data_IF_272941678099
#
_entry.id   IF_272941678099
#
_cell.length_a   1.000
_cell.length_b   1.000
_cell.length_c   1.000
_cell.angle_alpha   90.00
_cell.angle_beta   90.00
_cell.angle_gamma   90.00
#
_symmetry.space_group_name_H-M   'P 1'
#
loop_
_entity.id
_entity.type
_entity.pdbx_description
1 polymer ?
#
# COMPACT_ATOMS: atom_id res chain seq x y z
N UNK A 1 -6.38 11.13 -14.37
CA UNK A 1 -4.65 10.90 -13.93
C UNK A 1 -4.09 9.98 -13.04
N UNK A 2 -2.90 9.54 -13.34
CA UNK A 2 -1.76 8.55 -12.70
C UNK A 2 -1.13 9.48 -12.09
N UNK A 3 -0.65 8.85 -10.27
CA UNK A 3 0.34 9.44 -9.60
C UNK A 3 1.70 8.55 -9.71
N UNK A 4 3.11 9.41 -10.16
CA UNK A 4 3.92 8.29 -10.12
C UNK A 4 4.90 8.25 -8.73
N UNK A 5 4.16 8.51 -7.42
CA UNK A 5 4.82 8.56 -6.27
C UNK A 5 5.62 7.34 -5.82
N UNK A 6 4.70 6.52 -5.97
CA UNK A 6 4.67 4.97 -5.01
C UNK A 6 5.30 4.39 -6.36
N UNK A 7 5.53 4.80 -7.87
CA UNK A 7 6.76 3.84 -8.12
C UNK A 7 8.02 4.78 -8.22
N UNK A 8 7.99 5.75 -8.17
CA UNK A 8 9.17 6.41 -7.93
C UNK A 8 9.91 5.97 -6.71
N UNK A 9 9.45 5.17 -5.62
CA UNK A 9 10.42 4.78 -4.84
C UNK A 9 11.36 3.88 -5.19
N UNK A 10 12.27 4.08 -4.04
CA UNK A 10 13.62 3.10 -4.53
C UNK A 10 12.95 1.74 -3.88
N UNK A 11 12.18 1.51 -3.04
CA UNK A 11 11.91 0.41 -2.26
C UNK A 11 10.25 0.31 -2.21
N UNK A 12 9.49 -1.03 -2.21
CA UNK A 12 8.25 -1.32 -1.95
C UNK A 12 7.74 -0.57 -0.79
N UNK A 13 6.15 -0.04 -1.29
CA UNK A 13 5.66 0.31 0.17
C UNK A 13 4.64 0.00 0.72
N UNK A 14 4.44 0.07 1.62
CA UNK A 14 2.89 -0.32 2.04
C UNK A 14 1.79 0.47 1.78
N UNK A 15 0.62 -0.09 1.63
CA UNK A 15 -0.41 0.34 0.97
C UNK A 15 -0.91 1.62 1.73
N UNK A 16 -0.87 1.12 3.33
CA UNK A 16 -0.92 2.06 4.45
C UNK A 16 -0.24 3.12 4.56
N UNK A 17 1.00 3.38 3.96
CA UNK A 17 2.27 4.32 3.60
C UNK A 17 1.85 5.35 2.46
N UNK A 18 1.46 4.49 1.82
CA UNK A 18 0.93 5.09 0.18
C UNK A 18 -0.41 5.97 0.46
N UNK A 19 -1.44 5.72 0.96
CA UNK A 19 -2.88 6.20 1.38
C UNK A 19 -2.26 7.29 2.37
N UNK A 20 -1.43 7.59 3.17
CA UNK A 20 -0.92 8.17 4.17
C UNK A 20 -0.11 9.34 3.40
N UNK A 21 0.44 9.40 2.80
CA UNK A 21 1.35 10.21 1.21
C UNK A 21 -0.05 10.63 0.36
N UNK A 22 -0.87 10.57 0.29
CA UNK A 22 -2.08 11.50 -0.32
C UNK A 22 -3.10 11.85 0.76
N UNK A 23 -3.43 11.46 1.63
CA UNK A 23 -3.49 12.32 3.41
C UNK A 23 -2.67 13.62 3.38
N UNK A 24 -1.28 13.56 3.47
CA UNK A 24 -0.79 15.12 3.67
C UNK A 24 -0.52 15.78 2.81
N UNK A 25 -0.50 14.98 0.99
CA UNK A 25 -0.82 16.08 0.03
C UNK A 25 -1.99 16.68 -0.08
N UNK A 26 -3.06 15.79 0.01
CA UNK A 26 -4.39 16.60 0.01
C UNK A 26 -5.28 17.14 0.99
N UNK A 27 -4.49 16.73 2.26
CA UNK A 27 -5.31 17.66 3.27
C UNK A 27 -4.32 18.45 4.38
N UNK A 28 -3.16 17.98 4.14
CA UNK A 28 -2.06 18.84 4.95
C UNK A 28 -1.46 20.54 4.55
N UNK A 29 -1.15 20.97 5.44
CA UNK A 29 -0.83 22.20 5.16
C UNK A 29 -2.10 23.51 5.53
N UNK A 30 -2.15 24.55 5.84
CA UNK A 30 -2.78 25.91 5.83
C UNK A 30 -3.62 25.86 4.32
N UNK A 31 -3.74 25.20 3.75
CA UNK A 31 -4.09 25.07 2.32
C UNK A 31 -4.52 23.54 1.80
N UNK A 32 -5.06 22.72 2.96
CA UNK A 32 -5.72 21.38 2.52
C UNK A 32 -6.94 21.11 2.48
N UNK A 33 -7.31 20.40 1.80
CA UNK A 33 -8.88 20.34 1.43
C UNK A 33 -9.37 21.05 0.63
N UNK A 34 -10.78 20.85 0.70
CA UNK A 34 -11.50 21.35 -0.27
C UNK A 34 -12.66 22.59 -0.20
N UNK A 35 -12.24 23.79 -1.19
CA UNK A 35 -12.62 25.16 -0.42
C UNK A 35 -14.39 24.97 -0.39
N UNK A 36 -15.59 25.14 0.38
CA UNK A 36 -16.69 25.01 0.39
C UNK A 36 -17.31 26.33 0.15
N UNK A 37 -18.40 26.32 -0.54
CA UNK A 37 -19.38 27.69 -1.11
C UNK A 37 -19.51 28.72 0.56
N UNK A 38 -19.08 28.18 1.43
CA UNK A 38 -19.51 29.05 2.86
C UNK A 38 -17.85 29.58 3.52
N UNK A 39 -16.75 29.12 2.80
CA UNK A 39 -15.71 30.11 2.50
C UNK A 39 -14.73 29.04 3.17
N UNK A 40 -15.32 27.76 4.02
CA UNK A 40 -14.47 26.81 4.91
C UNK A 40 -13.77 26.08 4.28
N UNK A 41 -12.76 25.18 4.48
CA UNK A 41 -12.56 23.96 4.13
C UNK A 41 -12.86 23.08 4.27
N UNK A 42 -13.41 21.72 3.84
CA UNK A 42 -13.37 20.75 4.12
C UNK A 42 -12.42 19.32 3.80
N UNK A 43 -12.12 18.36 4.67
CA UNK A 43 -11.08 17.78 4.66
C UNK A 43 -12.12 16.64 3.29
N UNK A 44 -10.82 16.08 2.22
CA UNK A 44 -10.87 15.29 1.55
C UNK A 44 -10.67 13.86 2.15
N UNK A 45 -11.91 12.95 2.29
CA UNK A 45 -11.83 11.46 2.50
C UNK A 45 -11.31 10.47 1.63
N UNK A 46 -9.81 10.25 1.51
CA UNK A 46 -9.07 9.45 0.48
C UNK A 46 -9.74 8.02 1.25
N UNK A 47 -10.04 6.63 0.27
CA UNK A 47 -10.43 5.62 0.59
C UNK A 47 -9.92 4.80 -0.46
N UNK A 48 -9.44 3.55 -0.39
CA UNK A 48 -9.19 2.55 -0.93
C UNK A 48 -9.79 1.95 -1.67
N UNK A 49 -9.98 1.96 -3.65
CA UNK A 49 -10.36 1.86 -4.13
C UNK A 49 -10.10 -0.01 -4.90
N UNK A 50 -10.26 -1.00 -4.83
CA UNK A 50 -10.11 -2.36 -5.03
C UNK A 50 -11.02 -3.25 -5.21
N UNK A 51 -10.79 -4.67 -6.29
CA UNK A 51 -11.51 -5.45 -6.34
C UNK A 51 -11.87 -6.58 -4.75
N UNK A 52 -12.57 -7.52 -5.01
CA UNK A 52 -12.81 -8.33 -3.99
C UNK A 52 -11.83 -9.37 -3.72
N UNK A 53 -10.74 -9.57 -4.97
CA UNK A 53 -9.25 -10.38 -4.62
C UNK A 53 -8.28 -9.65 -3.71
N UNK A 54 -8.48 -8.20 -3.75
CA UNK A 54 -7.58 -7.92 -2.74
C UNK A 54 -7.99 -7.68 -1.21
N UNK A 55 -9.25 -7.75 -0.62
CA UNK A 55 -10.46 -8.32 0.50
C UNK A 55 -9.61 -9.53 0.52
N UNK A 56 -9.56 -10.40 0.31
CA UNK A 56 -10.10 -11.61 0.27
C UNK A 56 -7.84 -11.96 0.91
N UNK A 57 -7.26 -11.41 0.12
CA UNK A 57 -6.00 -10.86 0.67
C UNK A 57 -5.79 -10.32 1.91
N UNK A 58 -6.49 -9.95 2.57
CA UNK A 58 -6.36 -9.41 3.44
C UNK A 58 -6.56 -10.35 4.56
N UNK A 59 -6.82 -11.37 4.50
CA UNK A 59 -7.06 -12.91 5.51
C UNK A 59 -5.74 -13.72 5.29
N UNK A 60 -4.99 -13.67 4.45
CA UNK A 60 -4.01 -14.45 3.91
C UNK A 60 -2.22 -14.33 4.59
N UNK A 61 -2.11 -15.16 5.67
CA UNK A 61 -1.35 -14.67 7.01
C UNK A 61 0.70 -14.73 6.32
N UNK A 62 0.82 -13.38 6.95
CA UNK A 62 2.02 -12.96 6.62
C UNK A 62 2.15 -11.62 4.94
N UNK A 63 0.82 -11.79 4.64
CA UNK A 63 0.69 -10.78 3.63
C UNK A 63 0.32 -9.39 3.97
N UNK A 64 -0.19 -9.04 5.61
CA UNK A 64 -0.42 -7.94 5.44
C UNK A 64 -0.45 -7.72 6.96
N UNK A 65 0.13 -6.12 7.53
CA UNK A 65 0.61 -6.23 9.15
C UNK A 65 -0.75 -6.18 9.43
N UNK A 66 -1.22 -6.22 10.65
CA UNK A 66 -2.42 -6.23 11.10
C UNK A 66 -2.50 -4.25 11.74
N UNK A 67 -1.96 -3.94 12.04
CA UNK A 67 -1.27 -2.27 11.91
C UNK A 67 -1.97 -1.80 10.82
N UNK A 68 -1.12 -2.23 9.89
CA UNK A 68 -1.54 -1.46 8.19
C UNK A 68 -3.45 -1.96 7.93
N UNK A 69 -3.61 -3.27 8.56
CA UNK A 69 -5.44 -3.08 8.08
C UNK A 69 -5.60 -1.92 8.89
N UNK A 70 -5.82 -2.13 10.23
CA UNK A 70 -6.68 -1.03 10.84
C UNK A 70 -6.05 0.77 10.54
N UNK A 71 -4.56 1.30 9.92
CA UNK A 71 -4.92 2.22 8.81
C UNK A 71 -5.47 2.59 8.27
N UNK A 72 -5.85 1.38 7.28
CA UNK A 72 -6.16 1.53 5.65
C UNK A 72 -8.15 1.41 6.45
N UNK A 73 -8.46 0.49 6.87
CA UNK A 73 -9.74 0.45 6.78
C UNK A 73 -10.36 1.20 8.17
N UNK A 74 -9.52 1.91 9.10
CA UNK A 74 -10.03 2.66 10.24
C UNK A 74 -10.11 4.07 10.11
N UNK A 75 -8.29 4.65 9.41
CA UNK A 75 -8.87 5.91 9.13
C UNK A 75 -8.47 6.29 7.83
N UNK A 76 -8.80 5.78 6.69
CA UNK A 76 -9.63 5.80 5.33
C UNK A 76 -10.45 5.02 5.47
N UNK A 77 -10.76 4.02 4.99
CA UNK A 77 -11.89 3.13 4.39
C UNK A 77 -11.34 2.32 2.94
N UNK A 78 -12.28 1.78 2.67
CA UNK A 78 -12.24 0.68 1.53
C UNK A 78 -13.80 0.77 0.59
N UNK A 79 -13.73 0.54 -0.48
CA UNK A 79 -14.14 0.61 -1.84
C UNK A 79 -13.78 -0.56 -2.73
N UNK A 80 -15.06 -1.06 -2.53
CA UNK A 80 -14.78 -2.74 -3.10
C UNK A 80 -15.69 -3.00 -3.79
N UNK A 81 -15.35 -3.53 -4.94
CA UNK A 81 -15.86 -3.62 -6.36
C UNK A 81 -15.88 -5.24 -6.60
N UNK A 82 -17.41 -5.89 -5.86
CA UNK A 82 -17.62 -7.10 -6.51
C UNK A 82 -17.01 -7.50 -7.52
N UNK A 83 -16.66 -8.95 -7.72
CA UNK A 83 -16.38 -9.54 -9.16
C UNK A 83 -16.88 -11.43 -9.07
N UNK A 84 -17.46 -11.73 -10.06
CA UNK A 84 -17.99 -12.75 -9.79
C UNK A 84 -17.14 -13.81 -9.33
N UNK A 85 -17.42 -14.78 -8.27
CA UNK A 85 -16.66 -15.54 -7.39
C UNK A 85 -15.86 -14.93 -6.78
N UNK A 86 -16.22 -13.98 -5.43
CA UNK A 86 -15.91 -13.48 -4.56
C UNK A 86 -17.07 -13.12 -3.50
N UNK A 87 -17.64 -13.86 -2.56
CA UNK A 87 -18.38 -13.59 -1.50
C UNK A 87 -17.86 -12.42 -0.28
N UNK A 88 -17.50 -11.75 -0.80
CA UNK A 88 -16.79 -10.41 -0.06
C UNK A 88 -17.48 -10.19 1.47
N UNK A 89 -18.87 -9.77 1.60
CA UNK A 89 -19.65 -10.29 2.86
C UNK A 89 -19.66 -11.57 3.97
N UNK A 90 -19.42 -12.56 3.04
CA UNK A 90 -19.10 -13.44 4.08
C UNK A 90 -17.70 -13.18 4.81
N UNK A 91 -16.65 -12.95 4.01
CA UNK A 91 -15.18 -13.14 4.39
C UNK A 91 -15.14 -11.96 5.28
N UNK A 92 -15.69 -10.32 4.74
CA UNK A 92 -16.27 -9.37 6.03
C UNK A 92 -16.75 -9.86 7.30
N UNK A 93 -17.43 -10.56 7.48
CA UNK A 93 -18.26 -11.32 8.46
C UNK A 93 -17.34 -12.19 9.01
N UNK A 94 -16.84 -13.02 8.57
CA UNK A 94 -16.00 -13.45 9.36
C UNK A 94 -14.42 -13.51 9.97
N UNK A 95 -13.61 -12.21 9.36
CA UNK A 95 -12.50 -11.36 9.65
C UNK A 95 -12.50 -10.34 10.79
N UNK A 96 -12.07 -10.51 11.97
CA UNK A 96 -12.18 -9.65 12.80
C UNK A 96 -12.03 -8.18 12.93
N UNK A 97 -10.57 -7.90 12.44
CA UNK A 97 -10.71 -6.66 11.33
C UNK A 97 -11.58 -5.93 11.15
N UNK A 98 -11.69 -6.43 10.03
CA UNK A 98 -12.63 -6.33 8.77
C UNK A 98 -13.92 -5.66 9.36
N UNK A 99 -14.23 -6.82 10.17
CA UNK A 99 -15.82 -6.82 10.85
C UNK A 99 -15.96 -5.48 12.17
N UNK A 100 -14.98 -4.96 12.62
CA UNK A 100 -14.45 -4.45 13.56
C UNK A 100 -14.69 -3.00 12.77
N UNK A 101 -13.98 -2.89 11.62
CA UNK A 101 -14.52 -1.35 10.46
C UNK A 101 -15.17 -1.67 9.69
N UNK A 102 -16.18 -2.63 9.31
CA UNK A 102 -16.91 -2.72 8.74
C UNK A 102 -17.84 -1.95 8.05
N UNK A 103 -18.21 -0.82 8.85
CA UNK A 103 -18.72 0.81 8.60
C UNK A 103 -17.92 1.89 7.68
N UNK A 104 -16.42 1.19 7.73
CA UNK A 104 -16.04 1.96 6.79
C UNK A 104 -15.52 1.07 5.24
N UNK A 105 -16.55 0.22 5.01
CA UNK A 105 -16.36 -0.86 4.29
C UNK A 105 -17.66 -0.48 3.15
N UNK A 106 -17.52 -0.14 1.56
CA UNK A 106 -18.12 -0.05 1.13
C UNK A 106 -18.21 -0.90 0.11
N UNK A 107 -19.09 -2.37 -0.16
CA UNK A 107 -19.39 -2.98 -0.93
C UNK A 107 -20.22 -2.77 -2.41
N UNK A 108 -19.71 -2.63 -3.72
CA UNK A 108 -20.00 -2.10 -5.05
C UNK A 108 -20.21 -3.49 -5.72
N UNK A 109 -21.61 -3.68 -6.20
CA UNK A 109 -22.21 -4.92 -6.89
C UNK A 109 -22.01 -4.76 -8.27
N UNK A 110 -21.23 -5.33 -9.24
CA UNK A 110 -20.76 -5.09 -10.51
C UNK A 110 -21.90 -5.60 -11.16
N UNK A 111 -23.07 -5.12 -11.49
CA UNK A 111 -24.68 -5.97 -12.63
C UNK A 111 -24.02 -6.07 -13.75
N UNK A 112 -22.88 -5.62 -14.46
CA UNK A 112 -22.57 -5.95 -15.62
C UNK A 112 -21.11 -6.74 -15.37
N UNK A 113 -20.85 -7.81 -15.55
CA UNK A 113 -19.53 -8.91 -16.14
C UNK A 113 -18.72 -8.30 -16.60
N UNK A 114 -17.72 -7.64 -15.72
CA UNK A 114 -16.26 -7.74 -17.03
C UNK A 114 -15.43 -8.87 -16.73
N UNK A 115 -14.45 -9.67 -17.13
CA UNK A 115 -13.65 -10.03 -16.76
C UNK A 115 -12.74 -10.12 -17.12
N UNK A 116 -12.46 -9.26 -17.77
CA UNK A 116 -10.73 -8.96 -18.25
C UNK A 116 -9.90 -8.71 -16.99
N UNK A 117 -9.17 -9.25 -17.07
CA UNK A 117 -7.81 -9.16 -16.03
C UNK A 117 -6.27 -9.34 -17.04
N UNK A 118 -5.50 -8.37 -16.28
CA UNK A 118 -3.69 -8.32 -16.95
C UNK A 118 -3.27 -9.90 -17.05
N UNK A 119 -3.64 -11.53 -16.64
CA UNK A 119 -3.25 -12.40 -16.51
C UNK A 119 -3.31 -12.73 -18.09
N UNK A 120 -4.80 -12.50 -18.37
CA UNK A 120 -5.49 -12.80 -19.61
C UNK A 120 -4.77 -12.16 -20.94
N UNK A 121 -4.78 -10.83 -20.40
CA UNK A 121 -3.84 -9.87 -21.79
C UNK A 121 -3.10 -10.50 -21.77
N UNK A 122 -1.83 -9.98 -20.81
CA UNK A 122 -0.74 -11.14 -21.53
C UNK A 122 -0.45 -12.56 -21.87
N UNK A 123 -1.47 -13.24 -21.34
CA UNK A 123 -1.35 -14.38 -22.07
C UNK A 123 -1.78 -14.48 -23.91
N UNK A 124 -2.95 -13.07 -23.99
CA UNK A 124 -3.31 -13.15 -25.25
C UNK A 124 -2.03 -12.51 -25.73
N UNK A 125 -1.81 -11.84 -25.72
CA UNK A 125 -0.07 -10.93 -26.50
C UNK A 125 0.65 -12.20 -26.50
N UNK A 126 1.07 -13.28 -25.63
CA UNK A 126 2.11 -14.01 -25.90
C UNK A 126 1.44 -15.57 -27.09
N UNK A 127 0.34 -15.55 -27.13
CA UNK A 127 -0.23 -16.08 -27.82
C UNK A 127 -0.98 -15.62 -29.30
N UNK A 128 0.25 -14.90 -29.36
CA UNK A 128 -0.35 -13.59 -30.78
C UNK A 128 -1.76 -13.68 -31.28
N UNK A 129 -3.00 -13.49 -30.07
CA UNK A 129 -4.11 -12.99 -30.14
C UNK A 129 -4.14 -11.54 -29.93
N UNK A 130 -5.54 -11.42 -30.74
CA UNK A 130 -6.12 -10.09 -30.67
C UNK A 130 -6.65 -9.75 -29.28
N UNK A 131 -6.04 -8.42 -29.01
CA UNK A 131 -6.34 -7.70 -27.70
C UNK A 131 -7.32 -6.03 -28.15
N UNK A 132 -7.96 -6.24 -29.00
CA UNK A 132 -8.70 -5.41 -29.21
C UNK A 132 -9.91 -4.94 -28.64
N UNK A 133 -10.51 -4.32 -28.19
CA UNK A 133 -11.36 -3.87 -27.14
C UNK A 133 -10.92 -4.30 -25.45
N UNK A 134 -10.58 -4.65 -25.47
CA UNK A 134 -9.76 -5.32 -24.34
C UNK A 134 -9.11 -4.36 -23.14
N UNK A 135 -8.41 -3.37 -23.98
CA UNK A 135 -7.74 -2.24 -23.70
C UNK A 135 -7.70 -0.95 -24.78
N UNK A 136 -7.74 0.54 -24.33
CA UNK A 136 -7.44 1.16 -25.07
C UNK A 136 -6.48 1.17 -26.17
N UNK A 137 -6.72 1.89 -27.27
CA UNK A 137 -5.78 2.00 -28.79
C UNK A 137 -4.40 2.32 -28.33
N UNK A 138 -4.16 3.10 -27.79
CA UNK A 138 -3.09 3.84 -27.56
C UNK A 138 -2.49 2.76 -26.26
N UNK A 139 -2.85 2.45 -25.75
CA UNK A 139 -2.19 0.86 -24.31
C UNK A 139 -2.09 -0.31 -25.34
N UNK A 140 -2.50 -0.63 -26.00
CA UNK A 140 -2.41 -1.61 -27.51
C UNK A 140 -1.04 -1.04 -27.93
N UNK A 141 -1.18 -0.26 -28.44
CA UNK A 141 -0.23 0.11 -29.55
C UNK A 141 1.35 0.42 -28.80
N UNK A 142 1.54 0.72 -27.59
CA UNK A 142 2.52 1.07 -26.41
C UNK A 142 3.34 -0.72 -26.09
N UNK A 143 2.16 -2.01 -25.76
CA UNK A 143 2.55 -2.93 -25.66
C UNK A 143 2.95 -3.49 -27.11
N UNK A 144 2.50 -3.37 -27.88
CA UNK A 144 3.22 -3.31 -29.31
C UNK A 144 4.86 -2.92 -29.93
N UNK A 145 4.59 -2.08 -29.55
CA UNK A 145 5.90 -0.90 -29.80
C UNK A 145 7.33 -1.14 -28.87
N UNK A 146 6.73 -1.37 -27.88
CA UNK A 146 7.89 -1.87 -26.27
C UNK A 146 8.00 -3.11 -25.99
N UNK A 147 7.44 -3.95 -27.25
CA UNK A 147 7.36 -5.62 -27.31
C UNK A 147 7.29 -6.41 -25.77
N UNK A 148 6.42 -5.39 -24.84
CA UNK A 148 5.84 -6.09 -23.93
C UNK A 148 5.02 -7.48 -23.75
N UNK A 149 5.12 -8.19 -22.65
CA UNK A 149 4.55 -9.28 -23.16
C UNK A 149 5.27 -9.92 -24.20
N UNK A 150 5.71 -10.21 -24.99
CA UNK A 150 6.40 -10.98 -25.99
C UNK A 150 7.35 -11.56 -25.58
N UNK A 151 6.67 -12.84 -25.78
CA UNK A 151 8.43 -14.16 -25.22
C UNK A 151 9.25 -13.75 -25.50
N UNK A 152 10.28 -13.81 -25.65
CA UNK A 152 12.24 -14.18 -25.06
C UNK A 152 12.80 -15.35 -24.50
N UNK A 153 11.76 -15.81 -23.40
CA UNK A 153 12.44 -16.88 -22.54
C UNK A 153 11.46 -18.54 -22.97
N UNK A 154 12.45 -19.37 -22.57
CA UNK A 154 12.18 -20.62 -23.37
C UNK A 154 10.54 -20.98 -22.15
N UNK A 155 9.23 -21.86 -23.00
CA UNK A 155 8.32 -22.23 -22.25
C UNK A 155 9.02 -23.77 -21.43
N UNK A 156 9.11 -23.02 -20.03
CA UNK A 156 9.12 -23.97 -18.84
C UNK A 156 8.35 -25.09 -19.30
N UNK A 157 8.99 -26.46 -19.75
CA UNK A 157 7.86 -27.39 -19.44
C UNK A 157 7.34 -27.66 -19.09
N UNK A 158 5.67 -28.13 -18.41
CA UNK A 158 4.97 -28.52 -17.62
C UNK A 158 5.07 -29.34 -16.75
N UNK A 159 6.39 -30.18 -16.45
CA UNK A 159 7.07 -31.18 -16.13
C UNK A 159 7.93 -30.75 -14.68
N UNK A 160 8.25 -29.64 -14.59
CA UNK A 160 8.87 -29.51 -13.36
C UNK A 160 8.66 -29.14 -11.81
N UNK A 161 7.53 -29.87 -12.06
CA UNK A 161 6.49 -30.19 -10.74
C UNK A 161 6.84 -32.19 -9.60
N UNK A 162 8.48 -31.91 -9.40
CA UNK A 162 8.37 -32.86 -8.58
C UNK A 162 9.64 -32.18 -7.33
N UNK A 163 9.47 -31.98 -6.40
CA UNK A 163 9.91 -31.78 -5.09
C UNK A 163 11.32 -31.42 -4.98
N UNK A 164 11.20 -29.71 -4.70
CA UNK A 164 12.67 -29.48 -3.74
C UNK A 164 11.55 -28.54 -2.68
N UNK A 165 12.08 -29.12 -1.65
CA UNK A 165 11.62 -27.86 -0.21
C UNK A 165 12.47 -26.65 -0.65
N UNK A 166 11.07 -25.47 -0.32
CA UNK A 166 11.96 -24.48 -0.52
C UNK A 166 13.18 -24.11 0.95
N UNK A 167 14.23 -23.42 0.61
CA UNK A 167 15.76 -23.34 0.73
C UNK A 167 15.12 -22.47 2.62
N UNK A 168 15.93 -22.59 3.64
CA UNK A 168 15.35 -22.10 4.81
C UNK A 168 15.23 -20.22 4.60
N UNK A 169 14.62 -19.56 5.62
CA UNK A 169 14.37 -18.24 5.36
C UNK A 169 15.77 -17.72 6.10
N UNK A 170 15.92 -16.77 5.26
CA UNK A 170 16.96 -16.29 6.41
C UNK A 170 16.39 -15.15 7.09
N UNK A 171 15.69 -15.05 8.43
CA UNK A 171 15.32 -14.44 9.03
C UNK A 171 16.12 -12.93 8.91
N UNK A 172 15.66 -11.93 8.76
CA UNK A 172 16.60 -10.56 8.89
C UNK A 172 17.20 -10.38 10.44
N UNK A 173 17.90 -10.07 11.22
CA UNK A 173 18.16 -9.74 12.17
C UNK A 173 17.55 -8.97 13.34
N UNK A 174 16.73 -9.71 14.97
CA UNK A 174 16.15 -8.86 15.44
C UNK A 174 17.14 -7.62 15.92
N UNK A 175 16.38 -6.58 16.15
CA UNK A 175 17.11 -4.86 16.61
C UNK A 175 17.28 -5.25 18.33
N UNK A 176 19.12 -6.34 18.07
CA UNK A 176 19.69 -6.29 19.52
C UNK A 176 19.85 -4.71 20.00
N UNK A 177 18.92 -4.60 21.48
CA UNK A 177 19.27 -3.32 22.43
C UNK A 177 20.54 -2.99 22.71
N UNK A 178 21.19 -1.81 21.70
CA UNK A 178 22.06 -1.16 22.06
C UNK A 178 21.49 -0.21 22.81
N UNK A 179 22.25 -0.46 24.14
CA UNK A 179 22.53 0.57 25.33
C UNK A 179 22.45 2.50 24.55
N UNK A 180 21.67 3.12 24.72
CA UNK A 180 22.13 4.62 24.79
C UNK A 180 23.31 4.80 25.38
N UNK A 181 24.32 5.80 24.87
CA UNK A 181 25.52 6.28 25.67
C UNK A 181 25.02 7.49 25.34
N UNK A 182 23.93 8.47 25.79
CA UNK A 182 24.25 9.60 26.01
C UNK A 182 25.40 10.16 26.91
N UNK A 183 26.40 10.70 26.39
CA UNK A 183 27.34 11.18 27.03
C UNK A 183 26.70 12.57 28.15
N UNK A 184 26.17 12.62 29.02
CA UNK A 184 25.83 13.79 29.78
C UNK A 184 27.39 14.71 30.12
N UNK A 185 27.16 15.49 29.62
CA UNK A 185 28.44 16.49 29.93
C UNK A 185 28.11 17.07 31.27
N UNK A 186 28.51 16.38 32.42
CA UNK A 186 28.49 16.97 33.67
C UNK A 186 30.03 18.05 33.85
N UNK A 187 29.73 18.88 33.82
CA UNK A 187 30.93 20.33 34.24
C UNK A 187 30.53 20.79 36.00
N UNK A 188 31.16 20.26 36.50
CA UNK A 188 30.90 20.46 38.17
C UNK A 188 31.44 22.06 38.38
N UNK A 189 30.44 22.58 38.99
CA UNK A 189 30.94 23.71 40.04
C UNK A 189 30.96 23.63 40.81
N UNK A 190 32.96 23.69 41.43
CA UNK A 190 33.05 24.01 42.48
C UNK A 190 34.47 25.12 42.63
N UNK A 191 33.72 26.14 43.34
CA UNK A 191 35.22 26.95 44.35
C UNK A 191 36.45 26.97 44.67
N UNK A 192 36.71 28.47 44.24
CA UNK A 192 37.82 28.55 45.00
C UNK A 192 37.92 30.08 44.29
N UNK A 193 37.40 30.80 45.59
CA UNK A 193 38.11 31.46 47.15
C UNK A 193 38.38 32.95 46.46
N UNK A 194 38.63 34.20 47.46
CA UNK A 194 39.36 35.08 48.34
C UNK A 194 38.75 36.45 47.77
N UNK A 195 38.44 37.39 48.71
CA UNK A 195 38.38 38.53 49.14
C UNK A 195 38.33 40.02 48.15
N UNK A 196 38.06 40.86 48.34
CA UNK A 196 38.36 42.32 48.92
C UNK A 196 36.82 43.39 48.91
N UNK A 197 36.71 43.89 50.48
CA UNK A 197 37.00 44.75 50.86
C UNK A 197 36.66 45.98 50.30
N UNK A 198 36.11 46.91 51.44
CA UNK A 198 36.19 48.59 51.61
C UNK A 198 35.27 49.47 50.32
N UNK A 199 34.26 49.17 51.31
CA UNK A 199 33.85 50.60 51.61
C UNK A 199 33.50 51.87 49.96
N UNK A 200 32.55 52.25 50.41
CA UNK A 200 32.10 53.38 50.55
C UNK A 200 30.45 53.89 49.80
#
# INVERSE_FOLDING_TARGET
MVDPWEAGQESYQRTAVVLQHFEEELNGGPNGGVRTRNGGRQRIKIMLLAGGDLIESFGHPGVWAPDDLHVILGQFGCLIVERAGSDVWAFLLSHDILYHHRRNIIVIKQLIYNDISSTKVRLFVRRAMSIKYLLPNSVIQYIYDQKLYTSEAPAVPLEAVTTTSPPPRTVPPTPSALTERKKFFVADSDSRNSARTTSA
#
